data_IF_985224685230
#
_entry.id   IF_985224685230
#
_cell.length_a   1.000
_cell.length_b   1.000
_cell.length_c   1.000
_cell.angle_alpha   90.00
_cell.angle_beta   90.00
_cell.angle_gamma   90.00
#
_symmetry.space_group_name_H-M   'P 1'
#
loop_
_entity.id
_entity.type
_entity.pdbx_description
1 polymer ?
#
# COMPACT_ATOMS: atom_id res chain seq x y z
N UNK A 1 13.95 -31.28 6.10
CA UNK A 1 13.78 -30.89 7.19
C UNK A 1 14.09 -29.23 5.83
N UNK A 2 12.92 -28.71 6.24
CA UNK A 2 12.18 -27.64 5.30
C UNK A 2 12.77 -26.06 5.70
N UNK A 3 13.75 -25.34 5.07
CA UNK A 3 14.11 -24.51 5.53
C UNK A 3 13.17 -22.55 6.46
N UNK A 4 13.39 -22.41 6.70
CA UNK A 4 11.88 -21.03 7.12
C UNK A 4 11.92 -20.38 6.05
N UNK A 5 10.77 -20.80 5.11
CA UNK A 5 10.29 -19.67 4.11
C UNK A 5 9.75 -18.11 4.69
N UNK A 6 10.43 -17.13 4.17
CA UNK A 6 9.75 -15.73 4.61
C UNK A 6 8.48 -15.79 4.35
N UNK A 7 7.34 -14.95 5.20
CA UNK A 7 5.88 -14.55 4.44
C UNK A 7 5.73 -13.10 3.88
N UNK A 8 7.52 -12.74 3.78
CA UNK A 8 6.64 -11.55 2.97
C UNK A 8 6.39 -11.16 1.33
N UNK A 9 7.01 -12.28 0.23
CA UNK A 9 6.36 -12.24 -0.52
C UNK A 9 4.59 -12.94 -1.05
N UNK A 10 4.55 -13.42 -0.17
CA UNK A 10 2.78 -13.58 0.43
C UNK A 10 2.17 -12.59 0.77
N UNK A 11 2.57 -12.05 1.68
CA UNK A 11 1.74 -11.06 2.29
C UNK A 11 2.07 -9.66 1.22
N UNK A 12 2.54 -9.34 0.51
CA UNK A 12 2.72 -8.11 -0.41
C UNK A 12 1.63 -9.05 -1.46
N UNK A 13 2.33 -10.16 -2.21
CA UNK A 13 0.90 -10.41 -2.88
C UNK A 13 -0.78 -10.29 -2.69
N UNK A 14 -0.52 -10.58 -1.17
CA UNK A 14 -2.28 -10.41 -0.84
C UNK A 14 -2.77 -9.15 -0.55
N UNK A 15 -1.63 -8.86 -0.34
CA UNK A 15 -1.90 -6.76 -0.19
C UNK A 15 -2.46 -6.47 -1.89
N UNK A 16 -1.76 -6.53 -2.83
CA UNK A 16 -2.06 -5.90 -4.21
C UNK A 16 -3.36 -6.65 -4.37
N UNK A 17 -3.64 -7.76 -4.29
CA UNK A 17 -5.49 -8.42 -4.36
C UNK A 17 -6.03 -7.84 -4.08
N UNK A 18 -5.74 -8.05 -2.45
CA UNK A 18 -6.91 -7.38 -1.57
C UNK A 18 -7.04 -5.73 -1.61
N UNK A 19 -5.77 -4.94 -2.56
CA UNK A 19 -6.08 -3.46 -2.48
C UNK A 19 -6.82 -3.25 -4.01
N UNK A 20 -6.44 -4.12 -5.20
CA UNK A 20 -6.96 -4.29 -6.19
C UNK A 20 -8.20 -4.31 -6.88
N UNK A 21 -9.17 -5.67 -5.70
CA UNK A 21 -10.52 -5.73 -5.27
C UNK A 21 -11.15 -4.75 -3.94
N UNK A 22 -10.91 -4.43 -4.10
CA UNK A 22 -11.16 -2.80 -3.08
C UNK A 22 -11.49 -1.80 -3.11
N UNK A 23 -9.99 -1.11 -3.86
CA UNK A 23 -9.55 0.14 -4.45
C UNK A 23 -10.72 -0.05 -5.63
N UNK A 24 -11.62 1.09 -5.64
CA UNK A 24 -12.12 1.70 -7.08
C UNK A 24 -11.79 2.99 -7.45
N UNK A 25 -11.67 3.16 -9.27
CA UNK A 25 -11.43 4.42 -9.25
C UNK A 25 -12.21 5.29 -9.23
N UNK A 26 -11.89 6.86 -8.67
CA UNK A 26 -12.95 7.71 -8.73
C UNK A 26 -14.13 7.44 -8.72
N UNK A 27 -15.08 7.85 -7.52
CA UNK A 27 -16.52 7.38 -7.79
C UNK A 27 -17.32 8.44 -8.37
N UNK A 28 -16.36 9.57 -9.07
CA UNK A 28 -17.32 10.34 -10.14
C UNK A 28 -17.41 10.18 -11.48
N UNK A 29 -17.63 8.95 -11.79
CA UNK A 29 -17.60 7.92 -13.07
C UNK A 29 -19.41 7.75 -13.21
N UNK A 30 -20.28 7.62 -12.33
CA UNK A 30 -21.53 7.83 -12.19
C UNK A 30 -22.82 8.48 -12.81
N UNK A 31 -22.13 9.92 -12.17
CA UNK A 31 -23.12 11.50 -12.64
C UNK A 31 -22.80 12.31 -13.37
N UNK A 32 -21.22 12.53 -14.23
CA UNK A 32 -20.77 13.40 -14.24
C UNK A 32 -20.24 14.56 -13.70
N UNK A 33 -20.08 14.09 -12.13
CA UNK A 33 -19.61 15.12 -11.28
C UNK A 33 -18.64 14.34 -10.10
N UNK A 34 -17.79 14.23 -10.42
CA UNK A 34 -16.62 13.73 -9.69
C UNK A 34 -16.57 14.78 -8.67
N UNK A 35 -16.42 14.33 -6.97
CA UNK A 35 -15.80 15.14 -5.77
C UNK A 35 -14.61 15.99 -6.98
N UNK A 36 -13.59 14.99 -7.37
CA UNK A 36 -12.28 15.81 -7.77
C UNK A 36 -12.25 16.24 -9.29
N UNK A 37 -13.31 16.40 -10.29
CA UNK A 37 -13.64 16.94 -11.88
C UNK A 37 -13.00 16.26 -12.59
N UNK A 38 -12.26 14.94 -13.08
CA UNK A 38 -11.82 13.87 -13.94
C UNK A 38 -13.21 12.57 -13.98
N UNK A 39 -13.77 12.71 -15.18
CA UNK A 39 -14.48 11.57 -15.92
C UNK A 39 -13.47 10.15 -16.46
N UNK A 40 -12.32 10.31 -16.45
CA UNK A 40 -11.56 9.22 -16.99
C UNK A 40 -10.27 9.06 -16.06
N UNK A 41 -10.55 9.43 -14.67
CA UNK A 41 -9.17 8.86 -13.77
C UNK A 41 -8.93 7.63 -13.41
N UNK A 42 -8.37 7.03 -13.87
CA UNK A 42 -7.80 5.67 -13.92
C UNK A 42 -7.18 5.54 -13.07
N UNK A 43 -7.69 4.13 -12.03
CA UNK A 43 -6.58 3.83 -10.74
C UNK A 43 -6.02 2.53 -11.13
N UNK A 44 -4.45 2.64 -11.08
CA UNK A 44 -3.11 1.73 -11.23
C UNK A 44 -2.95 0.80 -9.41
N UNK A 45 -3.22 -0.15 -9.72
CA UNK A 45 -2.83 -1.05 -8.33
C UNK A 45 -1.31 -1.75 -8.87
N UNK A 46 0.00 -1.55 -8.76
CA UNK A 46 1.16 -2.40 -9.03
C UNK A 46 1.95 -2.85 -7.35
N UNK A 47 2.32 -3.80 -7.78
CA UNK A 47 3.89 -4.32 -7.13
C UNK A 47 5.00 -3.43 -7.37
N UNK A 48 5.69 -2.72 -6.16
CA UNK A 48 7.11 -2.16 -6.78
C UNK A 48 6.54 -0.45 -7.76
N UNK A 49 7.41 0.19 -8.71
CA UNK A 49 7.00 0.96 -9.08
C UNK A 49 6.05 1.00 -10.38
N UNK A 50 5.01 1.53 -10.99
CA UNK A 50 4.56 2.08 -12.11
C UNK A 50 5.68 1.75 -13.02
N UNK A 51 5.16 1.06 -14.40
CA UNK A 51 5.72 0.88 -15.93
C UNK A 51 5.72 1.99 -16.35
N UNK A 52 5.76 1.96 -17.84
CA UNK A 52 5.58 2.96 -18.66
C UNK A 52 4.16 3.61 -18.79
N UNK A 53 3.03 3.05 -18.27
CA UNK A 53 1.54 3.66 -17.65
C UNK A 53 1.54 3.55 -16.62
N UNK A 54 1.45 5.02 -16.70
CA UNK A 54 1.45 6.12 -15.66
C UNK A 54 -0.11 6.43 -15.47
N UNK A 55 -1.25 6.23 -15.12
CA UNK A 55 -2.40 7.27 -15.10
C UNK A 55 -2.43 8.16 -13.57
N UNK A 56 -3.92 8.61 -13.65
CA UNK A 56 -3.56 9.55 -12.17
C UNK A 56 -3.85 8.87 -11.20
N UNK A 57 -4.56 7.77 -10.76
CA UNK A 57 -4.55 7.36 -9.32
C UNK A 57 -3.20 6.03 -9.44
N UNK A 58 -2.26 6.00 -8.53
CA UNK A 58 -1.52 4.98 -8.48
C UNK A 58 -1.10 4.42 -7.18
N UNK A 59 -1.50 3.24 -6.94
CA UNK A 59 -1.15 2.45 -5.45
C UNK A 59 -0.34 1.45 -5.67
N UNK A 60 1.41 1.92 -4.94
CA UNK A 60 2.34 0.54 -5.24
C UNK A 60 2.68 -0.11 -3.94
N UNK A 61 2.59 -1.29 -3.74
CA UNK A 61 2.93 -1.88 -2.84
C UNK A 61 4.44 -2.46 -3.10
N UNK A 62 5.01 -1.77 -2.24
CA UNK A 62 6.21 -1.32 -2.04
C UNK A 62 7.38 -1.96 -1.37
N UNK A 63 8.22 -1.26 -1.12
CA UNK A 63 9.59 -1.58 -0.66
C UNK A 63 9.34 -2.38 1.06
N UNK A 64 9.92 -3.13 1.62
CA UNK A 64 10.15 -4.09 2.37
C UNK A 64 11.15 -3.75 3.01
N UNK A 65 11.36 -3.48 4.68
CA UNK A 65 12.23 -3.29 5.75
C UNK A 65 12.00 -4.54 6.28
N UNK A 66 13.07 -4.94 6.71
CA UNK A 66 13.16 -6.52 7.51
C UNK A 66 14.38 -6.81 8.94
N UNK A 67 13.81 -7.10 10.00
CA UNK A 67 14.47 -7.79 10.96
C UNK A 67 13.91 -8.87 11.08
N UNK A 68 15.10 -10.14 11.35
CA UNK A 68 14.85 -11.50 12.04
C UNK A 68 15.19 -11.16 13.22
N UNK A 69 14.75 -11.73 14.53
CA UNK A 69 15.13 -12.18 15.44
C UNK A 69 15.24 -13.41 15.94
N UNK A 70 15.51 -14.02 17.37
CA UNK A 70 15.26 -15.70 17.32
C UNK A 70 14.36 -15.39 18.56
N UNK A 71 12.94 -16.21 18.94
CA UNK A 71 11.97 -16.27 19.70
C UNK A 71 12.56 -16.70 20.60
N UNK A 72 13.28 -17.54 21.11
CA UNK A 72 14.12 -18.19 21.99
C UNK A 72 15.46 -19.17 22.06
N UNK A 73 16.19 -18.91 23.07
CA UNK A 73 17.35 -19.87 23.44
C UNK A 73 17.52 -21.16 23.67
N UNK A 74 16.47 -21.96 22.61
CA UNK A 74 16.28 -22.93 22.95
C UNK A 74 16.27 -24.45 21.54
N UNK A 75 17.26 -24.98 22.08
CA UNK A 75 17.48 -26.01 20.97
C UNK A 75 16.91 -26.78 19.65
N UNK A 76 18.08 -26.72 18.57
CA UNK A 76 17.60 -26.72 17.08
C UNK A 76 16.91 -25.97 16.64
N UNK A 77 17.37 -25.26 16.13
CA UNK A 77 16.70 -24.36 14.61
C UNK A 77 15.39 -24.87 13.79
N UNK A 78 14.47 -25.51 14.69
CA UNK A 78 13.42 -26.66 14.04
C UNK A 78 12.04 -25.05 13.54
N UNK A 79 11.35 -25.30 12.52
CA UNK A 79 10.20 -24.06 12.58
C UNK A 79 9.22 -23.10 13.66
N UNK A 80 9.49 -22.40 13.59
CA UNK A 80 9.21 -21.07 14.66
C UNK A 80 10.39 -20.76 15.42
N UNK A 81 11.36 -21.20 15.25
CA UNK A 81 12.91 -20.41 16.14
C UNK A 81 12.62 -18.79 16.18
N UNK A 82 12.33 -18.84 14.58
CA UNK A 82 12.75 -17.45 14.24
C UNK A 82 11.25 -16.50 14.46
N UNK A 83 11.62 -15.34 14.53
CA UNK A 83 10.51 -14.23 14.22
C UNK A 83 11.00 -13.20 13.26
N UNK A 84 9.96 -12.76 12.31
CA UNK A 84 10.68 -12.31 10.95
C UNK A 84 9.40 -11.05 11.41
N UNK A 85 9.96 -9.94 11.74
CA UNK A 85 9.64 -8.46 12.03
C UNK A 85 10.00 -7.80 10.81
N UNK A 86 8.49 -7.44 9.65
CA UNK A 86 8.82 -6.21 8.50
C UNK A 86 7.85 -5.48 8.37
N UNK A 87 8.44 -4.27 7.99
CA UNK A 87 7.31 -3.25 7.63
C UNK A 87 6.80 -3.47 6.16
N UNK A 88 6.46 -3.18 5.21
CA UNK A 88 6.13 -3.12 4.30
C UNK A 88 5.34 -1.90 3.70
N UNK A 89 5.99 -0.98 2.73
CA UNK A 89 5.82 0.46 2.38
C UNK A 89 4.70 0.44 1.13
N UNK A 90 3.96 1.32 1.32
CA UNK A 90 2.51 1.67 0.12
C UNK A 90 2.66 2.63 -0.42
N UNK A 91 2.56 3.02 -1.46
CA UNK A 91 3.10 4.76 -2.11
C UNK A 91 1.38 5.06 -2.75
N UNK A 92 1.55 6.33 -2.52
CA UNK A 92 -0.07 6.52 -3.15
C UNK A 92 0.43 7.93 -3.84
N UNK A 93 0.13 7.90 -5.19
CA UNK A 93 0.35 9.21 -6.27
C UNK A 93 -0.94 9.56 -6.27
N UNK A 94 -1.44 10.39 -6.76
CA UNK A 94 -2.35 10.88 -7.44
C UNK A 94 -2.42 12.80 -8.16
N UNK A 95 -2.41 12.29 -9.56
CA UNK A 95 -2.57 13.70 -10.62
C UNK A 95 -3.68 13.93 -10.89
N UNK A 96 -4.17 14.79 -10.79
CA UNK A 96 -5.56 15.67 -11.26
C UNK A 96 -5.57 16.45 -12.65
N UNK A 97 -4.53 17.00 -13.12
CA UNK A 97 -4.41 17.68 -14.05
C UNK A 97 -5.03 19.28 -13.60
N UNK A 98 -5.30 19.44 -12.83
CA UNK A 98 -5.59 21.06 -12.23
C UNK A 98 -4.89 21.45 -11.61
N UNK A 99 -4.80 23.10 -11.67
CA UNK A 99 -4.08 23.64 -10.81
C UNK A 99 -4.86 23.87 -8.96
N UNK A 100 -4.88 23.02 -8.75
CA UNK A 100 -5.89 22.95 -7.18
C UNK A 100 -4.82 21.66 -6.70
N UNK A 101 -4.19 22.39 -5.66
CA UNK A 101 -3.35 21.27 -4.68
C UNK A 101 -4.13 20.52 -3.40
N UNK A 102 -5.23 21.10 -3.31
CA UNK A 102 -6.05 20.93 -2.29
C UNK A 102 -7.41 18.90 -2.52
N UNK A 103 -7.50 19.37 -3.89
CA UNK A 103 -8.56 18.02 -4.52
C UNK A 103 -7.45 16.85 -4.48
N UNK A 104 -5.71 17.26 -5.27
CA UNK A 104 -4.84 16.26 -5.00
C UNK A 104 -4.65 15.60 -3.93
N UNK A 105 -4.63 16.73 -2.78
CA UNK A 105 -4.52 15.93 -1.04
C UNK A 105 -5.86 15.46 -0.56
N UNK A 106 -6.91 15.44 -0.92
CA UNK A 106 -8.02 14.95 -0.18
C UNK A 106 -8.31 13.77 -1.15
N UNK A 107 -7.65 13.60 -2.14
CA UNK A 107 -7.83 12.33 -2.83
C UNK A 107 -6.68 11.35 -2.70
N UNK A 108 -5.42 11.90 -1.94
CA UNK A 108 -4.85 10.74 -1.52
C UNK A 108 -4.70 10.75 -0.60
N UNK A 109 -5.05 11.64 0.71
CA UNK A 109 -5.87 11.21 1.83
C UNK A 109 -7.17 10.02 2.01
N UNK A 110 -8.02 9.87 1.25
CA UNK A 110 -8.86 8.94 0.76
C UNK A 110 -8.64 7.45 0.48
N UNK A 111 -7.59 7.71 -0.43
CA UNK A 111 -7.34 6.89 -0.97
C UNK A 111 -6.17 5.92 0.26
N UNK A 112 -5.34 6.49 1.36
CA UNK A 112 -4.80 6.28 2.38
C UNK A 112 -5.47 5.75 3.12
N UNK A 113 -6.81 6.30 3.21
CA UNK A 113 -7.95 5.85 4.62
C UNK A 113 -8.41 4.37 3.87
N UNK A 114 -8.59 4.14 2.88
CA UNK A 114 -9.01 2.91 1.92
C UNK A 114 -8.21 1.76 2.27
N UNK A 115 -6.77 2.13 2.33
CA UNK A 115 -5.79 1.14 2.45
C UNK A 115 -5.44 0.60 3.84
N UNK A 116 -5.91 1.71 4.46
CA UNK A 116 -5.46 1.60 6.17
C UNK A 116 -6.86 0.53 6.63
N UNK A 117 -8.25 0.46 5.95
CA UNK A 117 -9.48 0.20 5.89
C UNK A 117 -9.64 -1.67 6.23
N UNK A 118 -8.77 -2.05 4.66
CA UNK A 118 -8.80 -3.08 3.88
C UNK A 118 -7.19 -3.59 4.89
N UNK A 119 -6.97 -3.39 5.12
CA UNK A 119 -5.02 -3.51 6.57
C UNK A 119 -5.96 -4.18 7.73
N UNK A 120 -6.90 -3.07 8.17
CA UNK A 120 -7.59 -3.33 9.45
C UNK A 120 -8.85 -4.23 9.20
N UNK A 121 -9.28 -4.71 8.06
CA UNK A 121 -10.17 -5.76 7.98
C UNK A 121 -9.32 -7.34 8.26
N UNK A 122 -8.13 -7.46 7.61
CA UNK A 122 -7.81 -8.96 7.71
C UNK A 122 -6.48 -8.38 8.06
N UNK A 123 -6.27 -8.21 9.79
CA UNK A 123 -4.80 -8.04 10.07
C UNK A 123 -4.28 -9.31 9.80
N UNK A 124 -4.38 -10.36 9.31
CA UNK A 124 -3.55 -11.72 9.35
C UNK A 124 -3.13 -11.76 7.89
N UNK A 125 -3.40 -10.90 6.73
CA UNK A 125 -3.32 -10.81 5.19
C UNK A 125 -3.24 -12.23 5.26
N UNK A 126 -4.48 -12.70 4.98
CA UNK A 126 -5.37 -13.89 4.39
C UNK A 126 -4.45 -15.45 5.56
N UNK A 127 -3.97 -14.93 6.76
CA UNK A 127 -3.01 -16.05 7.42
C UNK A 127 -1.96 -16.25 7.16
N UNK A 128 -1.23 -15.25 6.43
CA UNK A 128 0.12 -14.52 5.83
C UNK A 128 1.15 -14.24 7.28
N UNK A 129 0.48 -13.74 7.70
CA UNK A 129 0.95 -13.00 9.40
C UNK A 129 0.35 -13.17 10.44
N UNK A 130 0.88 -13.46 11.49
CA UNK A 130 0.20 -13.46 12.95
C UNK A 130 -0.56 -12.29 13.04
N UNK A 131 0.15 -11.15 12.50
CA UNK A 131 -0.53 -9.79 12.75
C UNK A 131 0.43 -8.72 11.68
N UNK A 132 -0.79 -8.35 11.55
CA UNK A 132 -0.52 -6.85 10.64
C UNK A 132 -0.95 -5.13 11.13
N UNK A 133 -0.70 -4.15 10.96
CA UNK A 133 -0.94 -3.12 11.61
C UNK A 133 -0.36 -1.89 10.69
N UNK A 134 -1.54 -0.92 10.28
CA UNK A 134 -1.05 0.32 10.10
C UNK A 134 -0.46 1.27 11.07
N UNK A 135 0.95 1.50 10.99
CA UNK A 135 1.76 2.20 11.90
C UNK A 135 2.29 3.94 11.43
N UNK A 136 2.35 4.10 10.24
CA UNK A 136 2.68 5.64 9.86
C UNK A 136 1.98 5.95 8.85
N UNK A 137 1.09 6.99 8.48
CA UNK A 137 1.07 7.50 7.33
C UNK A 137 1.26 8.92 7.12
N UNK A 138 1.85 9.14 5.67
CA UNK A 138 1.75 10.67 5.20
C UNK A 138 1.40 11.16 4.04
N UNK A 139 1.11 12.12 4.04
CA UNK A 139 0.47 12.95 2.72
C UNK A 139 1.29 14.14 2.46
N UNK A 140 1.61 14.44 1.65
CA UNK A 140 2.22 16.01 0.86
C UNK A 140 1.73 15.95 -0.64
N UNK A 141 1.76 17.40 -0.84
CA UNK A 141 2.05 17.51 -2.56
C UNK A 141 2.70 18.50 -2.81
N UNK A 142 3.14 17.90 -4.09
CA UNK A 142 3.99 18.32 -5.33
C UNK A 142 3.85 19.02 -6.39
N UNK A 143 4.73 19.90 -6.90
CA UNK A 143 3.81 20.18 -7.79
C UNK A 143 4.72 19.82 -9.24
N UNK A 144 4.21 18.87 -9.94
CA UNK A 144 5.02 18.20 -10.39
C UNK A 144 5.02 18.54 -12.06
N UNK A 145 6.65 19.45 -12.04
CA UNK A 145 6.59 19.66 -13.88
C UNK A 145 6.30 19.13 -14.88
N UNK A 146 6.61 17.84 -14.87
CA UNK A 146 6.12 16.50 -15.90
C UNK A 146 4.86 16.49 -16.31
N UNK A 147 4.30 16.69 -15.19
CA UNK A 147 1.96 16.94 -15.85
C UNK A 147 1.87 18.33 -15.48
N UNK A 148 3.11 19.08 -15.36
CA UNK A 148 1.98 21.00 -15.08
C UNK A 148 1.07 20.89 -14.35
N UNK A 149 1.09 20.15 -13.15
CA UNK A 149 -0.35 19.89 -12.31
C UNK A 149 0.03 19.49 -10.84
N UNK A 150 -0.66 20.35 -9.99
CA UNK A 150 -0.32 19.70 -8.47
C UNK A 150 -0.76 17.74 -8.73
N UNK A 151 0.51 17.10 -7.81
CA UNK A 151 0.53 15.55 -7.28
C UNK A 151 0.28 15.73 -6.03
N UNK A 152 -0.87 14.69 -5.51
CA UNK A 152 -0.55 14.24 -4.07
C UNK A 152 0.22 13.24 -4.08
N UNK A 153 1.24 13.38 -3.07
CA UNK A 153 2.04 11.82 -2.99
C UNK A 153 1.88 11.47 -1.58
N UNK A 154 1.55 10.06 -1.42
CA UNK A 154 1.42 9.81 0.12
C UNK A 154 2.03 8.33 0.44
N UNK A 155 2.80 7.72 1.65
CA UNK A 155 3.14 7.00 2.10
C UNK A 155 1.82 6.22 3.03
N UNK A 156 1.89 4.90 3.33
CA UNK A 156 1.35 4.11 4.33
C UNK A 156 2.29 2.95 4.90
N UNK A 157 2.95 3.00 5.95
CA UNK A 157 3.58 1.91 6.58
C UNK A 157 2.49 0.63 7.25
N UNK A 158 2.86 -0.34 6.45
CA UNK A 158 2.00 -1.56 7.70
C UNK A 158 3.36 -2.28 7.27
N UNK A 159 3.08 -2.50 9.42
CA UNK A 159 4.21 -3.29 10.32
C UNK A 159 3.20 -4.93 10.14
N UNK A 160 4.15 -6.26 10.24
CA UNK A 160 4.12 -7.32 10.03
C UNK A 160 4.95 -8.18 10.77
N UNK A 161 4.54 -9.08 11.79
CA UNK A 161 5.23 -10.41 12.70
C UNK A 161 4.61 -11.63 11.94
N UNK A 162 5.48 -11.89 11.94
CA UNK A 162 5.43 -13.48 11.54
C UNK A 162 6.60 -14.66 11.87
N UNK A 163 5.62 -15.83 12.35
CA UNK A 163 6.86 -17.15 13.35
C UNK A 163 7.05 -17.49 12.35
N UNK A 164 8.77 -18.17 12.21
CA UNK A 164 9.28 -18.76 10.72
C UNK A 164 9.98 -19.93 11.22
#
# INVERSE_FOLDING_TARGET
MSIPSSSVPAARLWLFNALKAALAPDPGTASGQGSYGDANASLLVCLDAPGTYQPEDIVAVGKVDRRIDVSSMVGSGGAGWLIEHYTIEITVECARGTDDSQTAFERTCSLIDQITAVVRTDPTLGGTVLWSQPTRSEADTVWADDHSSWVGQGSLTVECNQRI
#
